data_IF_691805960317
#
_entry.id   IF_691805960317
#
_cell.length_a   1.000
_cell.length_b   1.000
_cell.length_c   1.000
_cell.angle_alpha   90.00
_cell.angle_beta   90.00
_cell.angle_gamma   90.00
#
_symmetry.space_group_name_H-M   'P 1'
#
loop_
_entity.id
_entity.type
_entity.pdbx_description
1 polymer ?
#
# COMPACT_ATOMS: atom_id res chain seq x y z
N UNK A 1 -7.48 -24.82 47.76
CA UNK A 1 -8.14 -23.78 46.92
C UNK A 1 -7.05 -22.79 46.50
N UNK A 2 -6.33 -23.31 45.80
CA UNK A 2 -4.90 -22.73 45.37
C UNK A 2 -4.77 -22.94 43.89
N UNK A 3 -4.90 -24.31 43.11
CA UNK A 3 -4.24 -24.64 42.31
C UNK A 3 -5.01 -24.24 40.89
N UNK A 4 -6.58 -24.02 41.05
CA UNK A 4 -7.02 -23.66 40.02
C UNK A 4 -6.93 -22.06 39.52
N UNK A 5 -6.37 -20.81 40.21
CA UNK A 5 -5.98 -19.93 39.71
C UNK A 5 -4.21 -20.20 38.67
N UNK A 6 -3.43 -21.01 38.62
CA UNK A 6 -2.18 -21.18 38.29
C UNK A 6 -2.33 -21.84 36.79
N UNK A 7 -3.65 -22.54 36.47
CA UNK A 7 -4.26 -22.98 35.18
C UNK A 7 -4.33 -21.80 34.36
N UNK A 8 -5.07 -20.99 34.65
CA UNK A 8 -5.84 -20.23 33.72
C UNK A 8 -4.52 -19.19 33.28
N UNK A 9 -3.75 -18.68 33.93
CA UNK A 9 -2.54 -17.85 33.60
C UNK A 9 -1.77 -18.58 32.31
N UNK A 10 -1.48 -19.78 32.19
CA UNK A 10 -0.84 -20.53 31.01
C UNK A 10 -1.70 -20.52 29.53
N UNK A 11 -2.89 -20.20 29.79
CA UNK A 11 -3.33 -19.84 28.33
C UNK A 11 -3.38 -18.71 27.82
N UNK A 12 -3.18 -17.89 28.03
CA UNK A 12 -2.28 -16.27 27.56
C UNK A 12 -1.21 -16.21 26.53
N UNK A 13 -0.42 -17.12 26.57
CA UNK A 13 0.84 -17.15 25.83
C UNK A 13 0.87 -17.80 23.89
N UNK A 14 -0.19 -18.09 23.56
CA UNK A 14 -0.03 -18.30 22.24
C UNK A 14 -0.93 -17.44 20.97
N UNK A 15 -0.81 -16.32 21.40
CA UNK A 15 -0.69 -15.43 19.99
C UNK A 15 0.53 -14.93 19.73
N UNK A 16 1.04 -16.26 18.59
CA UNK A 16 2.31 -16.26 18.03
C UNK A 16 2.37 -15.03 17.00
N UNK A 17 3.10 -13.97 17.20
CA UNK A 17 3.86 -12.85 16.23
C UNK A 17 3.60 -13.57 14.75
N UNK A 18 2.80 -13.20 13.49
CA UNK A 18 2.74 -13.52 12.54
C UNK A 18 3.70 -12.69 11.57
N UNK A 19 4.75 -13.14 11.00
CA UNK A 19 5.64 -11.92 11.06
C UNK A 19 4.97 -12.05 8.95
N UNK A 20 5.07 -10.71 8.83
CA UNK A 20 3.92 -10.13 7.69
C UNK A 20 5.32 -10.37 6.07
N UNK A 21 4.68 -11.23 5.47
CA UNK A 21 5.26 -11.71 3.75
C UNK A 21 4.60 -10.58 3.46
N UNK A 22 3.55 -9.63 3.80
CA UNK A 22 3.09 -8.40 3.06
C UNK A 22 3.86 -7.07 2.85
N UNK A 23 3.86 -6.16 2.29
CA UNK A 23 4.04 -5.01 2.09
C UNK A 23 2.85 -4.37 2.64
N UNK A 24 2.88 -3.73 4.09
CA UNK A 24 1.43 -2.94 4.42
C UNK A 24 1.60 -1.81 3.31
N UNK A 25 0.14 -1.16 2.90
CA UNK A 25 -0.28 -0.33 2.44
C UNK A 25 -0.17 1.28 3.21
N UNK A 26 0.76 1.50 3.36
CA UNK A 26 0.26 2.87 4.19
C UNK A 26 -0.55 3.97 3.29
N UNK A 27 -0.32 5.41 3.33
CA UNK A 27 -0.50 6.40 2.40
C UNK A 27 -0.21 6.94 1.16
N UNK A 28 0.53 6.06 0.65
CA UNK A 28 1.33 5.81 -0.77
C UNK A 28 0.36 6.34 -2.00
N UNK A 29 -0.86 6.02 -1.76
CA UNK A 29 -2.20 5.91 -2.68
C UNK A 29 -2.40 7.21 -2.90
N UNK A 30 -2.78 7.73 -1.25
CA UNK A 30 -3.17 8.92 -1.21
C UNK A 30 -2.37 10.19 -1.78
N UNK A 31 -1.10 10.15 -1.99
CA UNK A 31 -0.54 10.88 -2.38
C UNK A 31 0.07 10.68 -4.14
N UNK A 32 -1.49 10.53 -4.83
CA UNK A 32 -1.55 10.42 -6.37
C UNK A 32 -0.58 9.41 -7.08
N UNK A 33 -1.04 8.24 -6.35
CA UNK A 33 -0.11 6.94 -6.56
C UNK A 33 -0.94 5.88 -6.26
N UNK A 34 -2.41 5.88 -7.00
CA UNK A 34 -3.43 4.68 -6.81
C UNK A 34 -2.99 3.19 -7.38
N UNK A 35 -1.77 3.40 -8.16
CA UNK A 35 -1.30 2.13 -8.80
C UNK A 35 -0.78 1.21 -8.19
N UNK A 36 -0.27 1.81 -6.34
CA UNK A 36 0.57 1.29 -5.39
C UNK A 36 -0.52 0.09 -5.01
N UNK A 37 -1.88 0.38 -5.08
CA UNK A 37 -3.19 0.01 -4.87
C UNK A 37 -3.15 -1.72 -5.52
N UNK A 38 -3.54 -1.30 -7.06
CA UNK A 38 -4.02 -2.71 -8.07
C UNK A 38 -3.78 -2.24 -9.27
N UNK A 39 -2.74 -2.88 -9.68
CA UNK A 39 -2.41 -2.97 -11.48
C UNK A 39 -3.50 -2.56 -12.45
N UNK A 40 -5.19 -2.34 -12.38
CA UNK A 40 -6.17 -1.78 -12.85
C UNK A 40 -5.45 0.36 -12.66
N UNK A 41 -5.25 0.69 -12.05
CA UNK A 41 -4.49 1.92 -12.30
C UNK A 41 -3.55 2.34 -13.78
N UNK A 42 -2.59 1.46 -13.26
CA UNK A 42 -2.12 1.49 -14.74
C UNK A 42 -2.47 2.18 -16.28
N UNK A 43 -1.36 3.43 -16.48
CA UNK A 43 -1.59 4.07 -17.61
C UNK A 43 -2.96 5.12 -17.37
N UNK A 44 -3.64 4.93 -16.43
CA UNK A 44 -4.56 6.08 -16.43
C UNK A 44 -4.03 6.99 -15.58
N UNK A 45 -4.71 8.46 -16.30
CA UNK A 45 -3.69 9.68 -16.04
C UNK A 45 -2.85 10.15 -17.39
N UNK A 46 -1.56 10.67 -16.69
CA UNK A 46 -0.43 10.91 -17.93
C UNK A 46 0.04 10.03 -18.33
N UNK A 47 0.76 10.05 -19.10
CA UNK A 47 1.19 9.26 -20.21
C UNK A 47 2.54 7.91 -19.47
N UNK A 48 3.48 8.29 -18.80
CA UNK A 48 3.88 8.11 -17.61
C UNK A 48 4.49 8.86 -16.55
N UNK A 49 3.74 8.21 -15.88
CA UNK A 49 4.53 8.47 -14.40
C UNK A 49 5.34 7.89 -13.45
N UNK A 50 6.06 8.55 -12.45
CA UNK A 50 7.18 8.00 -11.76
C UNK A 50 6.98 8.49 -10.41
N UNK A 51 6.77 7.51 -9.52
CA UNK A 51 6.61 8.01 -7.93
C UNK A 51 7.58 7.12 -6.83
N UNK A 52 8.59 7.64 -6.61
CA UNK A 52 9.40 7.31 -5.17
C UNK A 52 8.83 7.36 -4.47
N UNK A 53 8.52 6.59 -2.95
CA UNK A 53 8.15 6.74 -1.61
C UNK A 53 9.45 6.29 -0.92
N UNK A 54 9.67 7.28 -0.05
CA UNK A 54 10.63 6.66 1.33
C UNK A 54 9.66 7.01 2.87
N UNK A 55 9.98 5.62 3.36
CA UNK A 55 8.38 5.59 4.24
C UNK A 55 9.71 5.36 5.55
N UNK A 56 9.30 6.03 6.84
CA UNK A 56 10.44 5.47 8.16
C UNK A 56 9.34 5.48 9.11
N UNK A 57 8.57 4.52 9.41
CA UNK A 57 7.78 3.91 10.53
C UNK A 57 8.59 3.92 12.18
N UNK A 58 7.76 4.61 12.75
CA UNK A 58 8.14 4.52 14.52
C UNK A 58 9.73 5.29 14.54
N UNK A 59 9.72 6.65 14.66
CA UNK A 59 11.26 7.18 14.41
C UNK A 59 11.07 7.47 15.75
N UNK A 60 12.67 7.23 15.70
CA UNK A 60 13.56 7.31 17.96
C UNK A 60 13.41 5.51 17.96
N UNK A 61 12.35 4.64 17.38
CA UNK A 61 12.91 3.34 17.93
C UNK A 61 14.21 2.73 17.05
N UNK A 62 15.24 1.59 17.62
CA UNK A 62 16.17 1.38 16.57
C UNK A 62 15.35 0.11 16.18
N UNK A 63 15.70 0.20 15.02
CA UNK A 63 15.74 -0.90 13.64
C UNK A 63 14.13 -0.65 13.00
N UNK A 64 13.24 0.03 13.44
CA UNK A 64 12.61 0.42 13.12
C UNK A 64 12.38 0.41 11.75
N UNK A 65 10.88 -0.26 11.07
CA UNK A 65 10.35 -0.56 9.51
C UNK A 65 10.47 0.84 9.09
N UNK A 66 11.18 0.85 7.51
CA UNK A 66 11.57 1.42 6.37
C UNK A 66 11.58 0.60 5.31
N UNK A 67 10.45 1.24 4.52
CA UNK A 67 9.86 1.54 3.24
C UNK A 67 10.65 2.04 2.25
N UNK A 68 11.52 1.67 1.03
CA UNK A 68 11.65 2.35 -0.35
C UNK A 68 10.98 1.81 -1.42
N UNK A 69 10.14 2.10 -2.38
CA UNK A 69 9.68 2.20 -3.36
C UNK A 69 9.53 2.83 -4.58
N UNK A 70 9.84 2.46 -5.68
CA UNK A 70 9.36 3.34 -6.84
C UNK A 70 8.86 2.52 -8.19
N UNK A 71 7.69 3.19 -8.22
CA UNK A 71 6.47 2.69 -9.26
C UNK A 71 6.57 3.55 -10.23
N UNK A 72 6.23 2.94 -11.47
CA UNK A 72 6.39 3.63 -12.92
C UNK A 72 5.03 2.80 -13.72
N UNK A 73 4.13 3.73 -13.81
CA UNK A 73 3.26 3.29 -15.15
C UNK A 73 2.79 4.53 -16.25
N UNK A 74 2.65 3.02 -17.21
CA UNK A 74 2.92 3.92 -18.70
C UNK A 74 1.56 3.37 -19.27
N UNK A 75 1.34 4.51 -20.31
CA UNK A 75 0.22 3.67 -21.13
C UNK A 75 0.48 3.65 -22.53
N UNK A 76 0.18 2.32 -22.98
CA UNK A 76 0.91 1.75 -24.61
C UNK A 76 -0.60 1.82 -25.12
N UNK A 77 -1.15 2.66 -26.45
CA UNK A 77 -2.14 2.58 -26.99
C UNK A 77 -3.03 3.00 -25.88
N UNK A 78 -4.13 3.53 -26.70
CA UNK A 78 -5.15 3.98 -26.38
C UNK A 78 -6.00 3.86 -25.28
N UNK A 79 -6.06 2.15 -24.76
CA UNK A 79 -6.69 1.83 -23.97
C UNK A 79 -5.97 0.87 -22.96
N UNK A 80 -4.56 0.84 -22.70
CA UNK A 80 -3.99 -0.22 -22.36
C UNK A 80 -2.80 0.29 -21.35
N UNK A 81 -2.40 0.11 -20.37
CA UNK A 81 -1.41 0.31 -19.57
C UNK A 81 -0.34 -0.76 -18.71
N UNK A 82 0.59 -0.52 -18.62
CA UNK A 82 2.16 -1.24 -18.13
C UNK A 82 2.43 -0.40 -17.16
N UNK A 83 3.14 -1.45 -15.95
CA UNK A 83 3.54 -0.75 -14.77
C UNK A 83 4.53 -1.39 -14.20
N UNK A 84 5.60 -0.91 -13.24
CA UNK A 84 6.67 -1.40 -12.39
C UNK A 84 6.53 -1.10 -11.43
N UNK A 85 6.60 -2.16 -10.77
CA UNK A 85 6.49 -1.58 -8.90
C UNK A 85 8.07 -2.06 -8.85
N UNK A 86 9.05 -1.71 -7.90
CA UNK A 86 10.11 -2.17 -6.67
C UNK A 86 10.17 -1.35 -6.02
N UNK A 87 10.12 -2.47 -4.59
CA UNK A 87 10.27 -2.23 -3.49
C UNK A 87 11.39 -2.84 -2.73
N UNK A 88 11.98 -2.04 -1.44
CA UNK A 88 13.15 -2.80 -0.60
C UNK A 88 12.09 -2.28 0.77
N UNK A 89 11.71 -3.32 1.52
CA UNK A 89 11.27 -2.99 2.92
C UNK A 89 12.30 -3.84 3.99
N UNK A 90 12.67 -3.15 5.10
CA UNK A 90 13.44 -3.56 6.16
C UNK A 90 12.53 -3.61 7.70
N UNK A 91 12.24 -4.42 8.11
CA UNK A 91 12.24 -4.17 9.44
C UNK A 91 13.05 -5.46 10.62
N UNK A 92 13.56 -4.14 11.21
CA UNK A 92 14.53 -4.87 12.31
C UNK A 92 15.69 -5.97 11.30
N UNK A 93 15.57 -7.29 11.38
CA UNK A 93 16.59 -8.08 10.95
C UNK A 93 15.62 -8.60 9.30
N UNK A 94 14.54 -8.37 9.50
CA UNK A 94 13.92 -9.01 7.84
C UNK A 94 14.36 -8.21 6.92
N UNK A 95 14.53 -8.33 5.60
CA UNK A 95 14.62 -7.37 4.53
C UNK A 95 13.63 -8.17 3.35
N UNK A 96 12.80 -7.28 2.58
CA UNK A 96 11.65 -7.98 1.51
C UNK A 96 11.53 -6.95 0.21
N UNK A 97 12.29 -7.39 -0.61
CA UNK A 97 12.87 -7.05 -1.55
C UNK A 97 12.03 -7.41 -3.08
N UNK A 98 11.52 -6.56 -3.95
CA UNK A 98 10.90 -7.44 -5.33
C UNK A 98 10.54 -6.67 -5.92
N UNK A 99 9.94 -6.97 -7.14
CA UNK A 99 9.74 -6.48 -8.27
C UNK A 99 7.98 -6.60 -8.82
N UNK A 100 7.37 -6.17 -9.36
CA UNK A 100 5.89 -6.08 -9.41
C UNK A 100 5.96 -6.17 -11.35
N UNK A 101 5.57 -6.35 -12.17
CA UNK A 101 4.95 -6.40 -13.54
C UNK A 101 3.49 -6.11 -13.95
N UNK A 102 2.99 -5.19 -14.25
CA UNK A 102 1.48 -5.09 -14.41
C UNK A 102 1.02 -4.44 -15.42
N UNK A 103 0.41 -5.23 -15.79
CA UNK A 103 -0.85 -4.91 -16.95
C UNK A 103 -2.38 -4.22 -17.08
N UNK A 104 -3.03 -3.93 -17.30
CA UNK A 104 -4.17 -2.72 -17.67
C UNK A 104 -5.09 -2.71 -17.97
N UNK A 105 -5.97 -3.26 -19.05
CA UNK A 105 -7.06 -2.80 -19.98
C UNK A 105 -8.24 -2.09 -19.48
N UNK A 106 -8.55 -1.01 -20.36
CA UNK A 106 -9.73 -0.20 -19.75
C UNK A 106 -10.76 -0.33 -20.63
N UNK A 107 -11.87 -0.32 -20.56
CA UNK A 107 -13.22 -0.81 -21.26
C UNK A 107 -14.21 0.82 -20.94
N UNK A 108 -14.90 1.16 -22.15
CA UNK A 108 -15.50 1.94 -21.70
C UNK A 108 -17.23 1.63 -21.98
N UNK A 109 -18.10 0.98 -20.72
CA UNK A 109 -18.98 0.29 -20.38
C UNK A 109 -20.17 1.29 -21.39
N UNK A 110 -20.06 3.24 -21.19
CA UNK A 110 -20.89 3.73 -21.63
C UNK A 110 -20.63 5.39 -22.02
N UNK A 111 -19.97 5.71 -23.03
CA UNK A 111 -19.47 6.64 -23.05
C UNK A 111 -20.19 8.16 -22.72
N UNK A 112 -21.51 8.38 -23.01
CA UNK A 112 -22.48 9.28 -22.38
C UNK A 112 -22.74 9.35 -20.37
N UNK A 113 -22.49 8.26 -20.20
CA UNK A 113 -22.33 8.18 -18.92
C UNK A 113 -21.06 8.43 -17.94
N UNK A 114 -20.18 8.92 -18.79
CA UNK A 114 -18.55 8.42 -18.34
C UNK A 114 -18.38 6.89 -17.64
N UNK A 115 -19.43 5.48 -18.39
CA UNK A 115 -19.04 4.73 -17.20
C UNK A 115 -17.60 3.68 -17.90
N UNK A 116 -16.40 3.29 -17.07
CA UNK A 116 -15.24 2.66 -17.02
C UNK A 116 -15.30 1.50 -16.27
N UNK A 117 -14.67 0.53 -17.34
CA UNK A 117 -14.52 -0.76 -16.32
C UNK A 117 -12.74 -0.80 -16.74
N UNK A 118 -12.20 -1.33 -15.66
CA UNK A 118 -10.51 -1.61 -15.69
C UNK A 118 -10.64 -3.02 -15.19
N UNK A 119 -9.62 -3.59 -16.06
CA UNK A 119 -8.91 -5.21 -15.52
C UNK A 119 -7.34 -5.11 -15.52
N UNK A 120 -6.97 -5.48 -14.55
CA UNK A 120 -5.70 -5.85 -14.03
C UNK A 120 -4.89 -6.58 -13.58
N UNK A 121 -4.02 -7.28 -14.02
CA UNK A 121 -3.23 -8.32 -14.23
C UNK A 121 -1.44 -7.63 -13.30
N UNK A 122 -1.17 -8.66 -12.05
CA UNK A 122 0.31 -8.27 -12.10
C UNK A 122 1.14 -10.04 -11.67
N UNK A 123 2.47 -9.82 -12.15
CA UNK A 123 3.68 -10.62 -11.99
C UNK A 123 4.38 -10.13 -10.60
N UNK A 124 4.37 -10.66 -9.97
CA UNK A 124 5.27 -10.69 -8.86
C UNK A 124 6.11 -11.23 -8.50
N UNK A 125 7.49 -10.81 -8.53
CA UNK A 125 8.82 -11.57 -8.03
C UNK A 125 8.74 -11.07 -6.79
N UNK A 126 8.81 -11.80 -5.76
CA UNK A 126 9.44 -11.04 -3.82
C UNK A 126 10.49 -12.22 -3.59
N UNK A 127 11.81 -11.73 -2.66
CA UNK A 127 12.62 -12.00 -1.87
C UNK A 127 12.52 -12.16 -0.37
N UNK A 128 12.20 -12.61 0.36
CA UNK A 128 12.20 -12.60 1.76
C UNK A 128 13.60 -12.85 2.58
N UNK A 129 14.08 -12.37 3.27
CA UNK A 129 15.22 -12.47 3.84
C UNK A 129 14.99 -12.10 5.60
N UNK A 130 15.61 -13.05 5.88
CA UNK A 130 16.27 -12.95 7.66
C UNK A 130 17.88 -13.08 7.91
N UNK A 131 18.41 -12.01 8.35
CA UNK A 131 19.67 -11.40 8.56
C UNK A 131 20.19 -12.28 9.92
N UNK A 132 20.09 -13.12 10.19
CA UNK A 132 20.89 -13.50 11.85
C UNK A 132 22.09 -13.09 12.10
N UNK A 133 22.91 -12.97 11.14
CA UNK A 133 24.06 -12.46 11.96
C UNK A 133 24.39 -11.34 12.40
N UNK A 134 23.19 -10.30 12.49
CA UNK A 134 23.11 -9.91 13.61
C UNK A 134 22.85 -9.83 14.76
N UNK A 135 22.06 -10.62 14.77
CA UNK A 135 21.74 -11.45 16.53
C UNK A 135 22.87 -11.85 17.26
N UNK A 136 23.89 -12.03 17.05
CA UNK A 136 25.45 -12.38 17.41
C UNK A 136 25.74 -10.98 18.12
N UNK A 137 25.36 -10.32 17.71
CA UNK A 137 26.29 -9.23 18.22
C UNK A 137 26.05 -8.40 19.20
N UNK A 138 24.80 -8.42 20.24
CA UNK A 138 24.48 -7.77 21.39
C UNK A 138 23.96 -8.51 22.31
N UNK A 139 24.31 -10.13 22.39
CA UNK A 139 24.38 -10.71 23.86
C UNK A 139 25.81 -11.94 23.72
N UNK A 140 26.62 -11.56 24.82
CA UNK A 140 27.66 -12.55 25.55
C UNK A 140 27.27 -14.12 25.78
N UNK A 141 26.17 -14.41 25.74
CA UNK A 141 25.71 -15.74 26.11
C UNK A 141 24.79 -16.21 24.66
N UNK A 142 25.94 -17.34 23.78
CA UNK A 142 25.79 -18.22 22.95
C UNK A 142 24.36 -19.03 23.19
N UNK A 143 23.09 -18.74 23.84
CA UNK A 143 22.24 -19.65 23.80
C UNK A 143 21.51 -18.82 22.11
N UNK A 144 22.42 -20.00 20.83
CA UNK A 144 21.85 -20.20 19.73
C UNK A 144 20.39 -20.78 19.96
N UNK A 145 19.20 -20.32 19.34
CA UNK A 145 17.79 -20.35 19.32
C UNK A 145 18.06 -21.86 18.31
N UNK A 146 18.26 -23.65 18.19
CA UNK A 146 18.54 -24.54 17.76
C UNK A 146 17.99 -24.28 16.08
N UNK A 147 16.38 -23.58 16.24
CA UNK A 147 15.83 -23.28 15.23
C UNK A 147 15.99 -21.93 13.82
N UNK A 148 16.70 -21.62 14.46
CA UNK A 148 17.82 -20.44 13.69
C UNK A 148 19.21 -20.71 13.36
N UNK A 149 18.99 -21.39 12.61
CA UNK A 149 20.69 -21.74 12.31
C UNK A 149 21.55 -20.80 11.54
N UNK A 150 20.80 -20.57 10.51
CA UNK A 150 21.02 -19.89 9.07
C UNK A 150 20.76 -18.66 8.30
N UNK A 151 21.28 -18.00 7.80
CA UNK A 151 20.80 -16.97 7.22
C UNK A 151 19.00 -17.48 5.92
N UNK A 152 18.25 -16.83 6.12
CA UNK A 152 17.27 -17.73 5.37
C UNK A 152 17.23 -16.90 4.61
N UNK A 153 16.91 -17.46 2.94
CA UNK A 153 16.16 -16.48 2.01
C UNK A 153 15.53 -16.95 1.03
N UNK A 154 14.23 -16.57 1.17
CA UNK A 154 13.07 -17.30 0.24
C UNK A 154 12.19 -16.22 -1.12
N UNK A 155 12.37 -16.75 -2.30
CA UNK A 155 12.01 -16.24 -3.18
C UNK A 155 10.67 -16.39 -3.44
N UNK A 156 9.31 -15.49 -3.80
CA UNK A 156 8.11 -16.46 -4.30
C UNK A 156 8.01 -15.38 -5.73
N UNK A 157 7.07 -16.19 -6.45
CA UNK A 157 6.35 -15.73 -7.27
C UNK A 157 4.91 -16.17 -7.18
N UNK A 158 4.19 -14.91 -7.98
CA UNK A 158 2.48 -14.90 -7.11
C UNK A 158 2.33 -13.94 -8.67
N UNK A 159 0.68 -14.04 -8.96
CA UNK A 159 0.42 -12.85 -9.21
C UNK A 159 -0.82 -12.44 -8.66
N UNK A 160 -1.29 -11.11 -9.11
CA UNK A 160 -2.34 -10.05 -8.29
C UNK A 160 -3.57 -9.92 -9.53
N UNK A 161 -4.95 -9.86 -9.24
CA UNK A 161 -5.76 -9.47 -10.09
C UNK A 161 -6.67 -8.55 -9.84
N UNK A 162 -7.09 -8.03 -10.40
CA UNK A 162 -7.71 -6.03 -10.32
C UNK A 162 -8.72 -6.19 -11.15
N UNK A 163 -10.05 -5.05 -10.11
CA UNK A 163 -10.99 -4.69 -11.27
C UNK A 163 -11.16 -3.31 -10.46
N UNK A 164 -11.64 -2.56 -11.52
CA UNK A 164 -11.90 -0.89 -11.52
C UNK A 164 -13.20 -0.40 -12.51
N UNK A 165 -14.28 0.10 -11.40
CA UNK A 165 -14.96 0.75 -11.74
C UNK A 165 -14.78 2.33 -11.99
N UNK A 166 -15.31 2.73 -12.61
CA UNK A 166 -15.35 4.50 -12.88
C UNK A 166 -17.14 4.61 -13.48
N UNK A 167 -17.19 5.78 -12.81
CA UNK A 167 -18.44 6.31 -12.79
C UNK A 167 -18.78 8.13 -12.73
N UNK A 168 -17.91 8.63 -13.56
CA UNK A 168 -17.85 10.47 -13.20
C UNK A 168 -16.91 10.84 -12.03
N UNK A 169 -17.52 11.19 -10.99
CA UNK A 169 -16.62 10.99 -10.26
C UNK A 169 -16.36 10.24 -9.06
N UNK A 170 -17.11 9.11 -9.00
CA UNK A 170 -17.01 7.71 -8.00
C UNK A 170 -16.32 6.59 -8.74
N UNK A 171 -15.80 6.23 -7.89
CA UNK A 171 -14.91 4.99 -8.19
C UNK A 171 -14.97 3.70 -7.06
N UNK A 172 -14.78 2.47 -7.39
CA UNK A 172 -14.38 1.05 -6.97
C UNK A 172 -13.56 0.41 -7.23
N UNK A 173 -12.55 0.01 -6.57
CA UNK A 173 -11.18 -1.07 -6.85
C UNK A 173 -11.44 -1.98 -6.01
N UNK A 174 -11.22 -3.24 -6.60
CA UNK A 174 -11.25 -4.47 -5.93
C UNK A 174 -9.51 -5.08 -6.51
N UNK A 175 -9.00 -5.40 -5.08
CA UNK A 175 -7.67 -5.98 -6.12
C UNK A 175 -7.84 -7.29 -4.99
N UNK A 176 -7.17 -8.56 -5.68
CA UNK A 176 -6.65 -9.55 -4.90
C UNK A 176 -5.29 -10.13 -5.36
N UNK A 177 -4.01 -9.67 -4.01
CA UNK A 177 -2.94 -9.93 -4.22
C UNK A 177 -2.96 -11.66 -3.74
N UNK A 178 -1.29 -11.70 -4.38
CA UNK A 178 -0.97 -13.02 -3.94
C UNK A 178 -2.03 -14.37 -4.25
N UNK A 179 -2.38 -14.43 -5.28
CA UNK A 179 -3.56 -15.14 -5.59
C UNK A 179 -2.97 -16.69 -5.66
N UNK A 180 -2.00 -16.95 -5.56
CA UNK A 180 -1.10 -18.65 -5.77
C UNK A 180 -0.39 -18.49 -4.16
N UNK A 181 -1.44 -20.14 -3.67
CA UNK A 181 -0.94 -20.91 -2.31
C UNK A 181 0.46 -21.15 -2.46
N UNK A 182 1.16 -20.42 -1.57
CA UNK A 182 2.65 -21.07 -1.46
C UNK A 182 2.86 -22.08 -0.86
N UNK A 183 3.54 -23.10 -1.34
CA UNK A 183 4.18 -24.57 -0.86
C UNK A 183 5.16 -24.39 -0.22
N UNK A 184 5.25 -24.43 1.12
CA UNK A 184 6.30 -23.89 1.72
C UNK A 184 6.78 -25.53 3.29
N UNK A 185 7.14 -26.37 2.33
CA UNK A 185 7.69 -27.54 2.67
C UNK A 185 8.57 -27.35 3.47
N UNK A 186 9.47 -26.84 3.66
CA UNK A 186 11.02 -26.48 4.06
C UNK A 186 10.94 -25.38 5.37
N UNK A 187 9.49 -25.12 5.35
CA UNK A 187 9.81 -23.73 6.21
C UNK A 187 8.77 -23.58 7.56
N UNK A 188 8.32 -25.14 7.66
CA UNK A 188 7.40 -25.38 9.17
C UNK A 188 7.09 -24.89 9.65
N UNK A 189 6.44 -23.55 10.41
CA UNK A 189 6.45 -22.76 11.48
C UNK A 189 6.44 -21.49 11.47
N UNK A 190 7.20 -21.11 10.48
CA UNK A 190 8.14 -19.75 10.91
C UNK A 190 7.14 -18.43 9.79
N UNK A 191 6.64 -19.06 8.78
CA UNK A 191 5.80 -18.15 7.83
C UNK A 191 4.54 -18.74 7.67
N UNK A 192 3.83 -17.51 7.05
CA UNK A 192 2.16 -18.32 6.87
C UNK A 192 2.36 -18.98 5.12
N UNK A 193 1.67 -20.02 5.38
CA UNK A 193 1.17 -20.51 4.24
C UNK A 193 0.73 -19.61 3.44
N UNK A 194 -0.42 -18.98 3.85
CA UNK A 194 -1.36 -18.35 3.02
C UNK A 194 -1.24 -16.55 2.71
N UNK A 195 -0.65 -16.19 1.54
CA UNK A 195 -0.10 -14.77 1.62
C UNK A 195 -1.10 -14.06 0.72
N UNK A 196 -2.69 -14.84 0.67
CA UNK A 196 -3.53 -14.30 -0.28
C UNK A 196 -4.03 -12.76 0.42
N UNK A 197 -4.76 -11.67 -0.17
CA UNK A 197 -4.83 -10.59 0.62
C UNK A 197 -5.75 -9.81 0.04
N UNK A 198 -6.87 -9.49 0.16
CA UNK A 198 -7.82 -8.64 -0.54
C UNK A 198 -7.54 -7.20 -0.12
N UNK A 199 -7.84 -6.21 -1.13
CA UNK A 199 -8.12 -4.83 -1.23
C UNK A 199 -9.46 -4.12 -1.51
N UNK A 200 -9.73 -3.12 -1.18
CA UNK A 200 -10.96 -2.40 -1.60
C UNK A 200 -10.53 -1.11 -1.58
N UNK A 201 -10.65 -0.59 -2.68
CA UNK A 201 -10.66 1.19 -2.38
C UNK A 201 -11.63 1.89 -3.08
N UNK A 202 -12.97 3.07 -2.59
CA UNK A 202 -13.66 3.27 -2.99
C UNK A 202 -13.63 5.20 -2.38
N UNK A 203 -13.82 6.01 -3.57
CA UNK A 203 -14.16 7.48 -3.15
C UNK A 203 -14.95 8.09 -4.23
N UNK A 204 -15.19 9.03 -4.12
CA UNK A 204 -16.05 9.98 -5.25
C UNK A 204 -15.60 11.20 -4.74
N UNK A 205 -15.21 12.22 -5.66
CA UNK A 205 -14.74 13.24 -6.14
C UNK A 205 -15.57 14.50 -6.57
N UNK A 206 -15.91 15.07 -5.31
CA UNK A 206 -16.59 16.14 -5.76
C UNK A 206 -16.07 17.49 -5.70
N UNK A 207 -16.52 17.68 -7.14
CA UNK A 207 -15.92 19.05 -7.66
C UNK A 207 -16.93 20.84 -7.28
N UNK A 208 -16.31 21.35 -6.61
CA UNK A 208 -17.29 22.59 -6.53
C UNK A 208 -18.08 23.15 -7.71
N UNK A 209 -19.17 23.76 -7.88
CA UNK A 209 -19.85 23.59 -9.18
C UNK A 209 -19.46 25.01 -9.49
N UNK A 210 -19.31 26.16 -8.06
CA UNK A 210 -18.15 27.59 -8.74
C UNK A 210 -17.65 27.75 -8.80
N UNK A 211 -16.63 26.48 -8.05
CA UNK A 211 -15.26 27.25 -8.46
C UNK A 211 -14.83 25.66 -8.70
N UNK A 212 -14.22 25.53 -10.02
CA UNK A 212 -13.82 24.27 -10.81
C UNK A 212 -12.38 23.79 -10.33
N UNK A 213 -12.00 24.68 -10.10
CA UNK A 213 -10.51 24.59 -9.42
C UNK A 213 -10.33 23.70 -8.23
N UNK A 214 -11.39 23.51 -7.35
CA UNK A 214 -11.50 23.13 -6.27
C UNK A 214 -12.43 21.54 -5.96
N UNK A 215 -11.47 20.64 -5.54
CA UNK A 215 -11.84 19.30 -5.52
C UNK A 215 -11.91 18.60 -4.13
N UNK A 216 -12.90 18.08 -3.80
CA UNK A 216 -12.98 16.90 -2.16
C UNK A 216 -13.20 15.73 -2.67
N UNK A 217 -12.11 14.86 -1.65
CA UNK A 217 -12.66 13.18 -2.35
C UNK A 217 -12.17 12.65 -0.90
N UNK A 218 -13.56 12.24 -0.30
CA UNK A 218 -13.70 11.22 0.59
C UNK A 218 -13.16 10.09 0.24
N UNK A 219 -12.57 8.89 1.00
CA UNK A 219 -12.46 7.84 0.35
C UNK A 219 -12.59 6.89 1.38
N UNK A 220 -12.67 5.72 1.26
CA UNK A 220 -12.26 4.35 2.08
C UNK A 220 -11.20 3.47 1.52
N UNK A 221 -10.26 2.86 2.12
CA UNK A 221 -9.21 2.07 2.09
C UNK A 221 -9.66 0.61 3.05
N UNK A 222 -10.46 -0.85 2.31
CA UNK A 222 -9.77 -1.97 3.28
C UNK A 222 -8.85 -3.17 3.10
N UNK A 223 -8.36 -3.31 3.57
CA UNK A 223 -7.39 -4.27 3.33
C UNK A 223 -7.71 -5.54 4.12
N UNK A 224 -7.83 -7.03 4.29
CA UNK A 224 -8.19 -7.94 4.51
C UNK A 224 -6.88 -9.33 4.57
N UNK A 225 -6.23 -9.75 5.20
CA UNK A 225 -5.43 -10.69 5.25
C UNK A 225 -5.89 -11.89 4.99
N UNK A 226 -6.13 -13.39 4.59
CA UNK A 226 -6.89 -14.56 4.64
C UNK A 226 -5.62 -14.98 5.55
N UNK A 227 -4.65 -14.76 5.60
CA UNK A 227 -3.76 -16.08 6.66
C UNK A 227 -4.44 -16.25 7.62
N UNK A 228 -4.25 -14.76 8.37
CA UNK A 228 -4.51 -14.70 9.94
C UNK A 228 -5.43 -13.66 10.05
N UNK A 229 -6.50 -13.52 9.18
CA UNK A 229 -7.65 -12.73 9.19
C UNK A 229 -7.97 -11.54 9.35
N UNK A 230 -6.47 -10.79 9.97
CA UNK A 230 -6.50 -8.84 10.21
C UNK A 230 -6.71 -8.04 8.93
N UNK A 231 -7.80 -7.16 9.77
CA UNK A 231 -8.30 -6.49 8.60
C UNK A 231 -8.35 -4.87 8.71
N UNK A 232 -7.64 -4.33 8.34
CA UNK A 232 -7.44 -2.87 8.35
C UNK A 232 -8.76 -2.12 7.56
N UNK A 233 -9.06 -1.15 8.18
CA UNK A 233 -9.51 0.23 6.92
C UNK A 233 -9.24 1.54 7.72
N UNK A 234 -8.76 2.37 6.39
CA UNK A 234 -8.30 3.44 6.75
C UNK A 234 -9.74 4.49 6.36
N UNK A 235 -9.92 5.47 6.31
CA UNK A 235 -10.89 7.01 6.18
C UNK A 235 -10.32 7.93 5.92
N UNK A 236 -10.87 8.55 4.59
CA UNK A 236 -9.76 9.71 4.23
C UNK A 236 -10.03 10.92 3.77
N UNK A 237 -10.02 12.10 3.86
CA UNK A 237 -10.37 13.43 3.32
C UNK A 237 -9.38 14.05 2.47
N UNK A 238 -9.69 14.03 1.59
CA UNK A 238 -8.55 15.09 0.70
C UNK A 238 -9.07 16.12 -0.27
N UNK A 239 -8.35 17.27 0.26
CA UNK A 239 -8.72 18.52 -0.51
C UNK A 239 -7.99 18.83 -1.24
N UNK A 240 -8.08 19.17 -3.00
CA UNK A 240 -6.91 19.45 -3.93
C UNK A 240 -7.48 21.37 -4.44
N UNK A 241 -6.50 21.58 -4.41
CA UNK A 241 -6.94 23.21 -5.30
C UNK A 241 -5.62 23.68 -6.49
N UNK A 242 -6.58 23.57 -8.20
CA UNK A 242 -5.54 23.84 -9.04
C UNK A 242 -5.36 25.11 -9.04
N UNK A 243 -4.40 25.63 -9.31
CA UNK A 243 -3.84 27.14 -9.65
C UNK A 243 -3.61 27.32 -11.15
N UNK A 244 -3.45 26.45 -12.16
CA UNK A 244 -3.67 26.13 -13.47
C UNK A 244 -4.07 24.65 -13.81
N UNK A 245 -4.02 24.72 -14.94
CA UNK A 245 -4.49 23.06 -15.45
C UNK A 245 -4.08 21.50 -15.10
N UNK A 246 -2.94 21.51 -14.90
CA UNK A 246 -2.51 20.98 -14.35
C UNK A 246 -1.26 21.36 -12.42
N UNK A 247 -1.21 22.49 -12.48
CA UNK A 247 -0.59 22.45 -11.25
C UNK A 247 -1.67 22.76 -10.15
N UNK A 248 -1.41 22.03 -8.98
CA UNK A 248 -1.87 21.92 -7.77
C UNK A 248 -1.79 21.78 -6.41
N UNK A 249 -2.02 22.14 -5.77
CA UNK A 249 -1.56 21.90 -4.56
C UNK A 249 -2.63 21.10 -3.68
N UNK A 250 -2.87 19.92 -2.67
CA UNK A 250 -3.70 19.33 -1.96
C UNK A 250 -3.48 19.10 -0.33
N UNK A 251 -4.14 18.58 0.33
CA UNK A 251 -3.70 18.62 1.80
C UNK A 251 -4.89 17.33 1.74
N UNK A 252 -4.46 16.52 3.18
CA UNK A 252 -5.74 15.42 3.47
C UNK A 252 -5.36 15.14 4.80
N UNK A 253 -6.32 14.22 5.37
CA UNK A 253 -6.19 13.46 6.68
C UNK A 253 -6.92 12.29 6.47
N UNK A 254 -6.00 10.99 6.74
CA UNK A 254 -5.94 9.79 7.12
C UNK A 254 -6.16 9.11 8.63
N UNK A 255 -7.33 8.58 8.36
CA UNK A 255 -7.54 7.50 10.07
C UNK A 255 -7.47 6.17 9.59
N UNK A 256 -6.68 5.52 10.69
CA UNK A 256 -6.76 4.01 10.34
C UNK A 256 -6.83 3.20 11.25
N UNK A 257 -7.89 2.01 11.66
CA UNK A 257 -8.01 1.34 12.42
C UNK A 257 -8.16 -0.62 12.01
N UNK A 258 -8.16 -1.12 13.05
CA UNK A 258 -8.08 -2.35 12.80
C UNK A 258 -10.14 -3.11 13.38
N UNK A 259 -10.01 -4.07 12.27
CA UNK A 259 -11.44 -4.19 12.65
C UNK A 259 -11.66 -5.54 13.16
N UNK A 260 -11.03 -6.64 13.36
CA UNK A 260 -10.84 -7.39 13.87
C UNK A 260 -10.74 -7.14 15.64
N UNK A 261 -10.22 -6.41 16.07
CA UNK A 261 -10.14 -5.55 17.73
C UNK A 261 -11.44 -4.48 17.96
N UNK A 262 -12.67 -4.17 18.35
CA UNK A 262 -13.60 -3.08 18.36
C UNK A 262 -12.75 -1.76 17.94
N UNK A 263 -12.85 -1.27 16.46
CA UNK A 263 -12.49 0.29 16.04
C UNK A 263 -10.98 0.55 16.60
N UNK A 264 -10.22 -0.41 17.16
CA UNK A 264 -8.81 -0.36 17.44
C UNK A 264 -7.82 0.75 16.39
N UNK A 265 -7.57 2.13 17.06
CA UNK A 265 -7.29 2.86 16.47
C UNK A 265 -5.68 2.75 16.26
N UNK A 266 -5.30 2.77 15.00
CA UNK A 266 -3.86 2.53 14.67
C UNK A 266 -3.13 3.83 14.46
N UNK A 267 -3.39 4.63 13.25
CA UNK A 267 -2.57 5.80 13.13
C UNK A 267 -3.77 7.08 12.80
N UNK A 268 -3.56 8.17 12.89
CA UNK A 268 -3.79 9.26 12.12
C UNK A 268 -3.24 10.42 11.84
N UNK A 269 -3.04 10.88 10.94
CA UNK A 269 -2.04 11.59 10.76
C UNK A 269 -2.49 12.83 8.81
N UNK A 270 -1.70 14.00 9.17
CA UNK A 270 -2.25 15.07 7.94
C UNK A 270 -1.43 14.65 7.38
N UNK A 271 -1.63 14.67 5.67
CA UNK A 271 -0.56 14.72 5.02
C UNK A 271 -0.84 15.72 3.96
N UNK A 272 0.40 16.70 2.75
CA UNK A 272 0.02 17.96 2.10
C UNK A 272 1.21 16.97 0.69
N UNK A 273 0.99 18.15 -0.25
CA UNK A 273 1.57 18.10 -1.82
C UNK A 273 1.63 19.44 -2.36
N UNK A 274 2.26 19.05 -3.28
CA UNK A 274 1.96 19.89 -4.55
C UNK A 274 2.43 19.12 -5.82
N UNK A 275 2.00 19.07 -7.20
CA UNK A 275 2.08 18.97 -8.14
C UNK A 275 2.39 20.73 -9.40
N UNK A 276 3.74 20.81 -9.82
CA UNK A 276 3.90 21.51 -10.29
C UNK A 276 4.68 21.31 -11.87
N UNK A 277 3.91 21.62 -13.13
CA UNK A 277 4.48 21.22 -14.60
C UNK A 277 4.70 19.08 -14.25
N UNK A 278 5.64 19.06 -14.54
CA UNK A 278 6.02 17.85 -14.35
C UNK A 278 6.15 17.02 -12.73
N UNK A 279 6.68 18.07 -12.00
CA UNK A 279 7.08 17.52 -10.53
C UNK A 279 6.14 17.33 -9.95
N UNK A 280 6.11 16.40 -9.11
CA UNK A 280 5.36 16.09 -7.99
C UNK A 280 6.11 15.71 -6.43
N UNK A 281 5.69 16.35 -5.20
CA UNK A 281 6.28 16.37 -4.13
C UNK A 281 5.07 15.80 -2.91
N UNK A 282 4.87 15.06 -2.25
CA UNK A 282 4.25 15.24 -0.91
C UNK A 282 4.38 14.34 -0.06
N UNK A 283 4.11 14.54 1.31
CA UNK A 283 4.84 14.54 2.43
C UNK A 283 3.58 13.34 3.77
N UNK A 284 3.32 12.79 4.27
CA UNK A 284 2.43 12.29 5.13
C UNK A 284 3.33 12.14 6.24
N UNK A 285 2.49 12.47 7.35
CA UNK A 285 2.98 12.31 9.02
C UNK A 285 1.70 11.66 9.32
N UNK A 286 2.18 10.31 10.28
CA UNK A 286 0.87 9.78 10.81
C UNK A 286 1.55 9.86 12.40
N UNK A 287 0.49 9.97 13.20
CA UNK A 287 0.66 9.56 14.84
C UNK A 287 0.01 8.33 14.86
N UNK A 288 1.04 7.38 15.61
CA UNK A 288 0.73 6.38 16.15
C UNK A 288 -0.23 6.61 17.67
N UNK A 289 -1.89 5.84 17.52
CA UNK A 289 -2.45 5.74 18.33
C UNK A 289 -2.45 4.88 19.54
N UNK A 290 -1.34 3.79 19.50
CA UNK A 290 -1.53 2.51 20.44
C UNK A 290 -0.89 2.86 21.59
N UNK A 291 -0.06 2.10 22.16
CA UNK A 291 1.17 2.23 23.86
C UNK A 291 2.35 2.43 23.11
N UNK A 292 2.79 2.39 21.74
CA UNK A 292 4.11 2.19 21.39
C UNK A 292 4.28 3.92 21.10
N UNK A 293 2.93 5.15 21.16
CA UNK A 293 3.19 6.80 20.77
C UNK A 293 4.33 7.30 22.22
N UNK A 294 4.37 6.91 23.36
CA UNK A 294 5.10 7.02 24.08
C UNK A 294 6.63 6.93 23.96
N UNK A 295 7.01 6.11 23.03
CA UNK A 295 8.44 5.51 22.59
C UNK A 295 8.78 6.14 21.16
N UNK A 296 8.02 6.97 20.72
CA UNK A 296 8.62 7.40 18.74
C UNK A 296 7.25 8.45 18.58
N UNK A 297 8.23 9.44 17.71
CA UNK A 297 7.93 10.01 16.90
C UNK A 297 6.94 9.80 15.61
N UNK A 298 6.30 8.66 15.66
CA UNK A 298 5.11 9.04 14.57
C UNK A 298 5.82 8.14 13.33
N UNK A 299 5.21 7.80 11.89
CA UNK A 299 5.68 7.45 10.92
C UNK A 299 5.59 8.99 9.63
N UNK A 300 6.83 9.15 9.32
CA UNK A 300 6.94 9.55 7.86
C UNK A 300 7.31 9.12 6.93
N UNK A 301 6.84 9.97 5.87
CA UNK A 301 6.57 9.38 4.48
C UNK A 301 6.86 10.27 3.53
N UNK A 302 7.89 10.57 2.63
CA UNK A 302 7.92 11.53 1.71
C UNK A 302 7.12 10.46 0.49
N UNK A 303 6.80 11.53 -1.14
CA UNK A 303 6.81 11.32 -2.11
C UNK A 303 7.18 11.84 -2.98
N UNK A 304 8.17 11.89 -3.98
CA UNK A 304 8.94 12.46 -4.92
C UNK A 304 7.96 11.72 -6.40
N UNK A 305 7.95 12.63 -7.66
CA UNK A 305 7.00 12.13 -8.96
C UNK A 305 7.51 13.12 -9.66
N UNK A 306 7.76 12.18 -10.96
CA UNK A 306 7.37 12.69 -12.33
C UNK A 306 6.34 12.08 -13.57
N UNK A 307 5.47 13.31 -13.82
CA UNK A 307 5.05 12.78 -15.09
C UNK A 307 5.21 13.97 -16.81
N UNK A 308 4.85 12.66 -17.29
CA UNK A 308 5.58 12.82 -18.51
C UNK A 308 4.80 12.51 -19.43
N UNK A 309 4.54 13.01 -21.06
CA UNK A 309 4.53 12.34 -22.20
C UNK A 309 2.83 12.20 -22.24
N UNK A 310 2.30 13.55 -21.11
CA UNK A 310 0.73 13.84 -21.46
C UNK A 310 0.33 13.64 -23.47
N UNK A 311 -1.03 13.96 -23.67
CA UNK A 311 -1.57 13.73 -24.36
C UNK A 311 -1.64 13.01 -25.88
N UNK A 312 -1.03 11.73 -25.81
CA UNK A 312 -1.04 10.40 -26.61
C UNK A 312 -2.46 9.64 -26.74
N UNK A 313 -3.38 9.44 -25.79
CA UNK A 313 -4.55 8.47 -25.76
C UNK A 313 -5.90 9.59 -26.49
N UNK A 314 -6.63 9.12 -26.88
CA UNK A 314 -8.16 9.50 -27.65
C UNK A 314 -8.97 9.10 -26.73
N UNK A 315 -8.55 8.09 -25.76
CA UNK A 315 -10.03 7.44 -25.30
C UNK A 315 -10.00 7.96 -23.81
N UNK A 316 -11.30 8.65 -23.28
CA UNK A 316 -11.69 9.08 -22.59
C UNK A 316 -11.29 7.87 -21.15
N UNK A 317 -11.15 6.84 -21.39
CA UNK A 317 -11.11 6.00 -20.31
C UNK A 317 -9.65 5.84 -19.68
N UNK A 318 -8.86 6.59 -20.56
CA UNK A 318 -7.33 6.59 -19.72
C UNK A 318 -6.81 8.40 -20.04
N UNK A 319 -7.70 9.20 -20.49
CA UNK A 319 -6.81 10.43 -20.48
C UNK A 319 -7.49 11.24 -18.89
N UNK A 320 -8.77 10.47 -18.77
CA UNK A 320 -8.87 11.06 -17.22
C UNK A 320 -8.25 10.44 -16.27
N UNK A 321 -7.87 11.07 -15.12
CA UNK A 321 -7.07 10.83 -13.81
C UNK A 321 -8.32 10.19 -13.22
N UNK A 322 -8.18 8.97 -12.30
CA UNK A 322 -9.55 8.45 -11.58
C UNK A 322 -10.43 9.65 -10.57
N UNK A 323 -10.12 10.88 -10.73
CA UNK A 323 -10.79 11.99 -10.47
C UNK A 323 -11.48 12.69 -11.36
N UNK A 324 -12.12 12.21 -13.04
CA UNK A 324 -12.66 13.32 -13.73
C UNK A 324 -13.98 12.82 -13.69
#
# INVERSE_FOLDING_TARGET
MKIQHTFSLLLICFFGISQELHLPVHTQYLADNNFVLSPTFAGIGDNLRIRANGLTQWVGIKDAPKNQSLYADFRIGNRSGIGLSLYNDRNGYTSQTGAKFSFAHHIILDYYSKQYLSFGLSYNINSFKIDISQFNTTHEILALDPSITDNRAISNNNFDVGLLYRNKGFYASFNASNILPKSINNYLGIEPSLVLNYQLYSGYVIKNSYNRNVEIEPSIYYQFFAGDKRSTTDINLKYRRYNSYDDYYWVGVSYRFLNDQPFQPLTVGPMAGFKKANFYFGYSYQVTLNKITAYNSGTHMITLGFDFLQGISDCPCTQSPVHD
#
